data_IF_917551764205
#
_entry.id   IF_917551764205
#
_cell.length_a   1.000
_cell.length_b   1.000
_cell.length_c   1.000
_cell.angle_alpha   90.00
_cell.angle_beta   90.00
_cell.angle_gamma   90.00
#
_symmetry.space_group_name_H-M   'P 1'
#
loop_
_entity.id
_entity.type
_entity.pdbx_description
1 polymer ?
#
# COMPACT_ATOMS: atom_id res chain seq x y z
N UNK A 1 9.62 -9.09 -19.95
CA UNK A 1 8.57 -10.31 -20.00
C UNK A 1 9.02 -11.41 -19.68
N UNK A 2 8.89 -11.97 -18.45
CA UNK A 2 9.55 -13.09 -17.63
C UNK A 2 8.32 -14.27 -17.82
N UNK A 3 8.31 -15.14 -17.62
CA UNK A 3 7.40 -16.74 -17.71
C UNK A 3 6.18 -16.68 -17.02
N UNK A 4 5.12 -15.94 -16.86
CA UNK A 4 4.08 -16.10 -16.27
C UNK A 4 3.50 -17.40 -15.87
N UNK A 5 4.27 -17.89 -14.29
CA UNK A 5 3.86 -19.01 -13.82
C UNK A 5 2.35 -18.99 -12.98
N UNK A 6 1.60 -20.32 -13.15
CA UNK A 6 0.55 -20.32 -12.35
C UNK A 6 -0.27 -19.08 -11.46
N UNK A 7 0.86 -18.76 -10.46
CA UNK A 7 0.66 -17.80 -9.34
C UNK A 7 0.29 -16.37 -9.58
N UNK A 8 1.02 -15.80 -11.06
CA UNK A 8 0.69 -14.58 -11.82
C UNK A 8 -0.76 -14.25 -12.41
N UNK A 9 -1.36 -15.80 -12.67
CA UNK A 9 -2.13 -15.84 -13.61
C UNK A 9 -3.70 -15.89 -12.39
N UNK A 10 -3.61 -16.05 -11.15
CA UNK A 10 -4.59 -16.50 -9.83
C UNK A 10 -4.01 -15.04 -9.53
N UNK A 11 -3.33 -14.57 -9.34
CA UNK A 11 -3.20 -12.99 -8.66
C UNK A 11 -4.06 -12.44 -9.33
N UNK A 12 -4.72 -11.01 -8.81
CA UNK A 12 -5.14 -9.88 -9.38
C UNK A 12 -4.17 -9.24 -9.99
N UNK A 13 -4.62 -8.52 -11.34
CA UNK A 13 -3.11 -7.63 -12.19
C UNK A 13 -2.46 -6.91 -11.51
N UNK A 14 -3.24 -6.07 -10.12
CA UNK A 14 -2.34 -5.06 -10.21
C UNK A 14 -1.44 -5.83 -8.30
N UNK A 15 -1.80 -7.02 -7.93
CA UNK A 15 -0.88 -7.31 -7.05
C UNK A 15 0.83 -7.25 -7.02
N UNK A 16 1.44 -7.96 -8.27
CA UNK A 16 2.46 -8.10 -8.45
C UNK A 16 3.35 -6.85 -8.16
N UNK A 17 2.81 -5.84 -8.90
CA UNK A 17 2.85 -4.41 -9.06
C UNK A 17 3.47 -3.57 -7.71
N UNK A 18 2.32 -4.34 -6.63
CA UNK A 18 2.26 -3.70 -6.03
C UNK A 18 3.41 -4.13 -4.72
N UNK A 19 3.61 -5.21 -4.47
CA UNK A 19 4.64 -6.19 -3.86
C UNK A 19 5.95 -5.57 -3.98
N UNK A 20 6.47 -5.52 -5.43
CA UNK A 20 7.61 -5.42 -6.03
C UNK A 20 7.48 -3.84 -5.32
N UNK A 21 7.10 -2.95 -5.76
CA UNK A 21 7.63 -1.35 -5.41
C UNK A 21 7.05 -1.37 -3.90
N UNK A 22 6.59 -2.26 -2.74
CA UNK A 22 6.84 -2.37 -1.71
C UNK A 22 8.17 -3.26 -1.18
N UNK A 23 9.18 -3.05 -2.16
CA UNK A 23 10.62 -3.47 -1.64
C UNK A 23 10.45 -5.36 -1.97
N UNK A 24 9.60 -6.35 -2.02
CA UNK A 24 9.25 -7.58 -1.85
C UNK A 24 10.03 -8.17 -3.46
N UNK A 25 10.08 -9.19 -3.42
CA UNK A 25 10.13 -10.23 -5.07
C UNK A 25 9.41 -11.02 -5.49
N UNK A 26 9.84 -11.89 -6.09
CA UNK A 26 8.55 -12.62 -6.52
C UNK A 26 8.59 -14.33 -5.55
N UNK A 27 9.71 -14.41 -4.51
CA UNK A 27 9.70 -15.49 -3.58
C UNK A 27 8.81 -14.53 -2.86
N UNK A 28 8.62 -13.88 -2.07
CA UNK A 28 7.54 -12.96 -0.86
C UNK A 28 6.27 -13.06 -1.92
N UNK A 29 5.93 -12.97 -2.88
CA UNK A 29 4.53 -13.25 -3.58
C UNK A 29 4.28 -14.49 -4.15
N UNK A 30 5.28 -15.52 -4.51
CA UNK A 30 5.21 -16.62 -4.57
C UNK A 30 4.68 -17.48 -2.72
N UNK A 31 5.21 -17.13 -1.69
CA UNK A 31 5.11 -17.62 -0.68
C UNK A 31 3.37 -17.07 -0.01
N UNK A 32 3.04 -15.97 -0.77
CA UNK A 32 1.90 -14.80 -0.29
C UNK A 32 1.07 -15.85 -0.70
N UNK A 33 1.12 -16.13 -1.80
CA UNK A 33 -0.34 -17.40 -2.70
C UNK A 33 -0.71 -18.61 -2.23
N UNK A 34 0.51 -19.01 -1.87
CA UNK A 34 0.55 -20.24 -1.15
C UNK A 34 -0.17 -19.75 0.29
N UNK A 35 0.17 -19.51 1.57
CA UNK A 35 -0.20 -18.81 2.44
C UNK A 35 -2.13 -18.36 2.24
N UNK A 36 -2.03 -17.63 1.29
CA UNK A 36 -3.68 -17.32 0.62
C UNK A 36 -4.75 -18.73 0.26
N UNK A 37 -3.82 -19.89 -0.42
CA UNK A 37 -4.38 -20.61 -0.69
C UNK A 37 -4.50 -22.10 0.74
N UNK A 38 -3.67 -21.88 0.87
CA UNK A 38 -3.65 -22.47 2.67
C UNK A 38 -4.68 -22.43 3.41
N UNK A 39 -5.02 -21.00 4.12
CA UNK A 39 -5.95 -20.53 4.72
C UNK A 39 -7.32 -20.85 3.95
N UNK A 40 -7.37 -20.26 2.96
CA UNK A 40 -8.98 -20.69 2.07
C UNK A 40 -9.28 -21.82 2.06
N UNK A 41 -7.99 -22.77 1.87
CA UNK A 41 -8.36 -24.48 2.00
C UNK A 41 -9.25 -24.66 3.23
N UNK A 42 -8.16 -24.44 4.45
CA UNK A 42 -8.10 -24.20 5.88
C UNK A 42 -9.53 -24.07 6.43
N UNK A 43 -10.16 -22.90 6.16
CA UNK A 43 -11.52 -22.51 6.10
C UNK A 43 -12.69 -22.85 5.32
N UNK A 44 -12.37 -23.52 4.05
CA UNK A 44 -13.15 -24.78 3.17
C UNK A 44 -13.44 -25.53 4.34
N UNK A 45 -12.61 -26.49 4.75
CA UNK A 45 -12.09 -27.98 6.09
C UNK A 45 -13.26 -27.28 6.81
N UNK A 46 -12.86 -26.47 7.67
CA UNK A 46 -13.51 -25.84 8.58
C UNK A 46 -15.46 -25.98 8.43
N UNK A 47 -15.84 -25.63 7.99
CA UNK A 47 -17.03 -25.30 6.83
C UNK A 47 -17.92 -26.38 6.73
N UNK A 48 -17.06 -27.69 6.33
CA UNK A 48 -17.35 -28.56 5.52
C UNK A 48 -17.97 -29.63 7.25
N UNK A 49 -17.02 -29.39 8.32
CA UNK A 49 -17.41 -30.17 9.50
C UNK A 49 -19.18 -29.67 10.16
N UNK A 50 -19.42 -28.99 10.10
CA UNK A 50 -21.14 -28.05 10.34
C UNK A 50 -22.15 -29.24 9.74
N UNK A 51 -21.59 -29.47 8.47
CA UNK A 51 -22.24 -29.55 6.93
C UNK A 51 -22.63 -31.27 7.14
N UNK A 52 -21.61 -31.77 8.27
CA UNK A 52 -21.60 -33.32 8.12
C UNK A 52 -22.59 -33.76 9.40
N UNK A 53 -22.18 -33.02 10.11
CA UNK A 53 -22.79 -32.84 11.74
C UNK A 53 -24.16 -32.60 11.95
N UNK A 54 -24.95 -31.12 10.99
CA UNK A 54 -26.08 -30.75 11.20
C UNK A 54 -27.00 -31.15 10.20
N UNK A 55 -26.74 -31.05 8.91
CA UNK A 55 -27.58 -31.43 7.50
C UNK A 55 -26.78 -31.13 6.12
N UNK A 56 -26.73 -32.12 5.26
CA UNK A 56 -26.05 -31.43 3.85
C UNK A 56 -26.56 -30.57 3.22
N UNK A 57 -27.63 -29.62 3.66
CA UNK A 57 -27.46 -28.28 3.06
C UNK A 57 -26.49 -27.32 3.15
N UNK A 58 -26.00 -27.54 4.32
CA UNK A 58 -25.34 -26.38 4.64
C UNK A 58 -23.32 -26.69 4.44
N UNK A 59 -23.76 -27.85 3.19
CA UNK A 59 -22.04 -27.70 2.46
C UNK A 59 -22.09 -26.20 1.28
N UNK A 60 -23.63 -25.83 1.18
CA UNK A 60 -22.93 -24.36 0.20
C UNK A 60 -22.52 -23.85 0.80
N UNK A 61 -23.01 -23.50 2.09
CA UNK A 61 -22.30 -22.47 2.81
C UNK A 61 -20.58 -22.75 2.69
N UNK A 62 -20.20 -23.75 2.63
CA UNK A 62 -18.74 -23.69 2.57
C UNK A 62 -18.33 -23.10 1.03
N UNK A 63 -18.76 -22.72 0.29
CA UNK A 63 -18.19 -21.83 -1.18
C UNK A 63 -18.52 -20.64 -0.94
N UNK A 64 -19.34 -20.37 -0.15
CA UNK A 64 -19.03 -19.38 0.12
C UNK A 64 -18.22 -18.54 1.12
N UNK A 65 -18.19 -19.52 2.27
CA UNK A 65 -16.94 -19.09 3.28
C UNK A 65 -15.58 -19.30 2.17
N UNK A 66 -15.52 -20.01 1.50
CA UNK A 66 -14.05 -20.07 0.45
C UNK A 66 -13.93 -18.88 -0.34
N UNK A 67 -15.15 -18.34 -1.00
CA UNK A 67 -14.94 -17.15 -1.46
C UNK A 67 -14.69 -15.59 -0.84
N UNK A 68 -15.58 -15.91 0.62
CA UNK A 68 -15.24 -14.83 1.27
C UNK A 68 -13.96 -14.71 2.05
N UNK A 69 -13.51 -15.54 2.88
CA UNK A 69 -11.97 -15.79 3.33
C UNK A 69 -11.13 -16.11 1.83
N UNK A 70 -10.84 -16.09 0.45
CA UNK A 70 -10.02 -15.67 0.10
C UNK A 70 -10.31 -14.05 -0.56
N UNK A 71 -11.26 -13.55 -0.55
CA UNK A 71 -11.62 -11.92 -0.83
C UNK A 71 -10.81 -11.07 0.18
N UNK A 72 -11.70 -11.66 1.58
CA UNK A 72 -10.84 -10.89 2.77
C UNK A 72 -9.38 -10.71 2.68
N UNK A 73 -8.80 -12.36 2.98
CA UNK A 73 -7.03 -12.52 2.58
C UNK A 73 -6.62 -11.31 1.82
N UNK A 74 -6.86 -11.21 0.28
CA UNK A 74 -7.24 -10.49 -0.49
C UNK A 74 -7.09 -9.19 0.01
N UNK A 75 -7.85 -8.43 0.44
CA UNK A 75 -8.29 -6.78 0.84
C UNK A 75 -7.22 -6.76 2.20
N UNK A 76 -7.11 -7.62 2.91
CA UNK A 76 -6.49 -7.24 3.87
C UNK A 76 -4.87 -6.81 4.17
N UNK A 77 -4.08 -7.91 3.16
CA UNK A 77 -2.78 -7.93 2.77
C UNK A 77 -2.65 -6.63 1.58
N UNK A 78 -3.65 -6.47 0.72
CA UNK A 78 -3.90 -5.45 -0.20
C UNK A 78 -3.36 -4.32 0.60
N UNK A 79 -4.33 -4.13 1.57
CA UNK A 79 -4.59 -2.95 2.10
C UNK A 79 -2.81 -2.87 3.04
N UNK A 80 -2.32 -3.75 3.55
CA UNK A 80 -0.85 -3.93 4.69
C UNK A 80 0.22 -3.52 3.18
N UNK A 81 0.11 -3.57 1.83
CA UNK A 81 0.97 -3.25 1.05
C UNK A 81 0.53 -1.59 1.26
N UNK A 82 -0.47 -1.16 0.84
CA UNK A 82 -0.68 -0.35 0.27
C UNK A 82 -0.42 1.03 1.28
N UNK A 83 -0.72 0.41 2.53
CA UNK A 83 -0.22 1.17 4.15
C UNK A 83 1.53 1.23 3.99
N UNK A 84 2.25 0.51 3.82
CA UNK A 84 3.45 0.29 3.71
C UNK A 84 3.94 1.38 2.37
N UNK A 85 3.17 1.40 1.50
CA UNK A 85 3.75 2.24 0.30
C UNK A 85 3.44 3.50 0.64
N UNK A 86 2.61 4.28 1.24
CA UNK A 86 1.81 5.30 1.82
C UNK A 86 2.84 5.79 2.94
N UNK A 87 3.52 4.82 3.85
CA UNK A 87 4.62 5.08 4.62
C UNK A 87 5.49 5.67 3.76
N UNK A 88 6.36 5.30 3.39
CA UNK A 88 7.24 5.03 2.56
C UNK A 88 7.08 6.77 1.50
N UNK A 89 5.79 6.80 0.99
CA UNK A 89 5.49 7.94 0.57
C UNK A 89 5.41 9.47 1.28
N UNK A 90 4.90 9.16 2.67
CA UNK A 90 4.92 9.91 3.64
C UNK A 90 6.44 10.25 4.30
N UNK A 91 7.23 9.43 4.54
CA UNK A 91 8.75 9.82 4.76
C UNK A 91 9.53 10.38 3.64
N UNK A 92 8.95 10.14 2.50
CA UNK A 92 9.26 11.51 1.29
C UNK A 92 9.06 12.48 1.13
N UNK A 93 7.94 12.75 1.23
CA UNK A 93 7.23 14.26 1.20
C UNK A 93 7.70 14.98 2.76
N UNK A 94 8.56 14.39 3.17
CA UNK A 94 9.01 14.86 4.60
C UNK A 94 10.36 15.42 4.45
N UNK A 95 11.02 14.19 3.92
CA UNK A 95 12.54 14.47 3.28
C UNK A 95 12.25 15.87 2.38
N UNK A 96 11.59 16.00 1.17
CA UNK A 96 11.62 16.68 0.47
C UNK A 96 11.67 17.82 1.00
N UNK A 97 10.69 18.28 1.96
CA UNK A 97 10.32 19.15 2.36
C UNK A 97 11.60 19.78 3.10
N UNK A 98 12.18 19.11 4.34
CA UNK A 98 13.51 19.09 4.94
C UNK A 98 14.41 19.67 3.86
N UNK A 99 15.01 18.67 2.97
CA UNK A 99 15.75 18.79 2.36
C UNK A 99 15.42 20.47 1.59
N UNK A 100 14.73 20.44 0.79
CA UNK A 100 14.68 21.70 0.39
C UNK A 100 14.54 23.43 1.13
N UNK A 101 13.89 23.04 2.36
CA UNK A 101 13.82 24.01 3.62
C UNK A 101 15.48 24.09 3.83
N UNK A 102 16.48 23.45 4.01
CA UNK A 102 17.96 23.49 4.10
C UNK A 102 18.69 24.11 3.20
N UNK A 103 18.38 23.41 1.94
CA UNK A 103 18.79 23.98 0.85
C UNK A 103 19.05 25.70 0.66
N UNK A 104 17.90 26.02 1.03
CA UNK A 104 17.79 27.33 0.79
C UNK A 104 18.33 28.30 1.89
N UNK A 105 19.68 27.90 2.71
CA UNK A 105 20.24 28.18 3.73
C UNK A 105 21.83 28.60 2.88
N UNK A 106 22.12 29.93 2.72
CA UNK A 106 23.29 30.08 1.96
C UNK A 106 24.62 30.15 1.82
N UNK A 107 24.95 28.81 2.58
CA UNK A 107 26.01 27.75 2.31
C UNK A 107 25.56 26.74 2.61
N UNK A 108 24.86 26.08 2.90
CA UNK A 108 25.20 24.38 3.03
C UNK A 108 25.38 23.61 1.80
N UNK A 109 25.90 22.95 2.18
CA UNK A 109 26.50 21.65 0.59
C UNK A 109 25.21 20.48 0.93
N UNK A 110 24.65 19.61 -0.12
CA UNK A 110 23.47 18.72 -0.08
C UNK A 110 24.37 17.41 0.87
N UNK A 111 25.32 17.57 1.07
CA UNK A 111 25.62 16.40 2.37
C UNK A 111 25.26 17.00 3.58
N UNK A 112 25.42 18.20 4.07
CA UNK A 112 25.09 18.91 5.49
C UNK A 112 23.76 18.88 5.89
N UNK A 113 22.96 19.36 4.40
CA UNK A 113 21.46 19.71 4.31
C UNK A 113 21.24 17.89 4.58
N UNK A 114 21.67 16.76 3.88
CA UNK A 114 21.13 15.42 4.43
C UNK A 114 21.21 15.22 5.60
N UNK A 115 22.72 15.17 6.21
CA UNK A 115 22.58 15.24 7.73
C UNK A 115 21.76 15.48 8.49
N UNK A 116 21.30 17.14 8.74
CA UNK A 116 20.43 17.75 9.16
C UNK A 116 19.12 17.18 8.83
N UNK A 117 19.19 16.79 7.90
CA UNK A 117 17.52 15.82 7.82
C UNK A 117 17.73 14.49 8.44
N UNK A 118 18.65 13.64 8.50
CA UNK A 118 19.28 12.44 8.75
C UNK A 118 18.96 12.62 10.86
N UNK A 119 18.82 13.38 11.06
CA UNK A 119 18.74 14.07 12.27
C UNK A 119 17.81 14.08 12.89
N UNK A 120 16.82 14.89 12.10
CA UNK A 120 15.32 15.33 12.20
C UNK A 120 14.57 13.92 11.84
N UNK A 121 14.94 12.73 11.19
CA UNK A 121 14.11 11.79 11.10
C UNK A 121 14.10 10.98 11.76
N UNK A 122 12.30 9.83 12.10
CA UNK A 122 12.22 9.37 13.21
C UNK A 122 13.45 8.19 12.93
N UNK A 123 13.19 7.14 13.61
CA UNK A 123 14.02 5.84 13.16
C UNK A 123 12.89 4.61 12.58
N UNK A 124 13.70 4.22 11.52
CA UNK A 124 13.27 3.46 10.81
C UNK A 124 13.92 3.19 9.37
N UNK A 125 13.47 2.62 8.64
CA UNK A 125 13.90 1.98 7.38
C UNK A 125 14.50 3.24 6.48
N UNK A 126 13.51 4.08 6.41
CA UNK A 126 13.77 5.38 5.59
C UNK A 126 15.05 6.22 6.41
N UNK A 127 15.33 6.60 7.22
CA UNK A 127 16.59 7.10 8.17
C UNK A 127 18.10 5.95 7.89
N UNK A 128 17.72 5.17 7.62
CA UNK A 128 18.73 3.69 7.18
C UNK A 128 19.25 4.17 5.67
N UNK A 129 17.97 4.17 4.73
CA UNK A 129 18.45 4.40 3.83
C UNK A 129 19.27 5.48 3.21
N UNK A 130 18.48 6.68 4.55
CA UNK A 130 19.07 8.24 3.76
C UNK A 130 20.89 8.39 4.33
N UNK A 131 20.88 7.27 5.49
CA UNK A 131 22.31 7.41 5.84
C UNK A 131 23.26 6.52 4.89
N UNK A 132 22.58 5.46 4.03
CA UNK A 132 23.62 4.63 3.36
C UNK A 132 23.64 5.67 1.76
N UNK A 133 22.73 6.15 1.41
CA UNK A 133 23.21 7.24 0.49
C UNK A 133 23.99 8.12 0.87
N UNK A 134 24.06 9.38 2.05
CA UNK A 134 25.07 10.03 2.33
C UNK A 134 26.75 9.46 2.13
N UNK A 135 26.78 8.05 2.83
CA UNK A 135 27.50 7.14 2.70
C UNK A 135 28.35 7.10 1.00
N UNK A 136 27.36 6.78 -0.09
CA UNK A 136 27.68 6.47 -1.18
C UNK A 136 27.69 7.57 -2.39
N UNK A 137 27.24 8.72 -1.93
CA UNK A 137 27.49 9.92 -2.79
C UNK A 137 29.08 10.44 -1.82
N UNK A 138 29.27 9.93 -0.83
CA UNK A 138 30.60 10.61 -0.50
C UNK A 138 31.81 9.93 -1.08
N UNK A 139 31.18 8.58 -1.13
CA UNK A 139 32.26 7.32 -2.09
C UNK A 139 32.24 7.56 -3.75
N UNK A 140 31.21 8.10 -4.24
CA UNK A 140 30.87 8.12 -5.66
C UNK A 140 30.17 9.61 -5.76
N UNK A 141 31.11 10.47 -5.69
CA UNK A 141 30.64 12.41 -5.91
C UNK A 141 29.90 12.17 -7.07
N UNK A 142 30.14 11.63 -8.11
CA UNK A 142 30.00 12.07 -9.38
C UNK A 142 28.95 11.40 -10.61
N UNK A 143 28.90 10.39 -9.66
CA UNK A 143 28.03 9.50 -10.10
C UNK A 143 26.14 9.92 -9.41
N UNK A 144 25.44 9.57 -10.44
CA UNK A 144 24.16 9.60 -9.85
C UNK A 144 23.22 8.20 -9.91
N UNK A 145 23.91 7.22 -9.70
CA UNK A 145 23.38 5.90 -9.29
C UNK A 145 22.82 6.02 -8.17
N UNK A 146 23.44 6.47 -6.80
CA UNK A 146 23.22 6.61 -5.36
C UNK A 146 21.82 7.29 -5.12
N UNK A 147 21.73 8.16 -6.09
CA UNK A 147 20.93 9.38 -5.87
C UNK A 147 19.23 8.34 -6.14
N UNK A 148 19.34 7.80 -7.91
CA UNK A 148 18.20 7.14 -8.41
C UNK A 148 17.80 5.66 -7.01
N UNK A 149 18.89 5.00 -7.12
CA UNK A 149 18.85 3.48 -5.94
C UNK A 149 18.06 3.85 -4.40
N UNK A 150 18.35 5.34 -3.92
CA UNK A 150 17.46 5.64 -2.92
C UNK A 150 16.07 6.38 -3.52
N UNK A 151 16.01 6.88 -4.47
CA UNK A 151 14.12 7.01 -4.85
C UNK A 151 14.08 5.81 -5.39
N UNK A 152 14.53 5.06 -5.86
CA UNK A 152 13.56 3.59 -6.20
C UNK A 152 13.22 3.12 -4.66
N UNK A 153 14.44 2.81 -3.56
CA UNK A 153 14.01 1.96 -2.51
C UNK A 153 13.32 2.86 -1.30
N UNK A 154 13.64 3.86 -1.32
CA UNK A 154 12.77 4.92 -0.09
C UNK A 154 11.48 5.58 -0.84
N UNK A 155 11.47 5.62 -1.81
CA UNK A 155 10.21 5.93 -2.24
C UNK A 155 9.30 5.21 -3.24
N UNK A 156 9.54 4.31 -3.28
CA UNK A 156 9.02 2.95 -4.24
C UNK A 156 9.22 3.14 -5.92
N UNK A 157 10.02 3.96 -6.06
CA UNK A 157 10.50 4.65 -7.42
C UNK A 157 9.49 5.30 -8.68
N UNK A 158 8.82 6.01 -7.88
CA UNK A 158 8.13 7.07 -9.09
C UNK A 158 8.53 7.81 -8.90
N UNK A 159 8.31 8.09 -10.82
CA UNK A 159 8.66 8.99 -11.91
C UNK A 159 9.03 10.35 -10.68
N UNK A 160 8.33 11.16 -9.98
CA UNK A 160 8.51 11.69 -9.21
C UNK A 160 9.92 12.19 -8.40
N UNK A 161 10.18 10.59 -7.68
CA UNK A 161 11.29 10.81 -6.84
C UNK A 161 12.52 10.78 -7.70
N UNK A 162 12.53 9.89 -8.56
CA UNK A 162 13.38 9.88 -9.87
C UNK A 162 13.94 11.27 -10.29
N UNK A 163 12.56 11.89 -10.58
CA UNK A 163 12.52 13.84 -11.37
C UNK A 163 13.47 14.81 -10.25
N UNK A 164 12.85 14.48 -8.68
CA UNK A 164 13.07 14.73 -7.86
C UNK A 164 14.91 14.42 -7.44
N UNK A 165 15.28 13.67 -7.72
CA UNK A 165 16.63 12.81 -7.44
C UNK A 165 17.57 13.19 -7.89
N UNK A 166 17.54 13.35 -9.35
CA UNK A 166 18.07 13.98 -10.44
C UNK A 166 18.18 15.35 -10.53
N UNK A 167 17.23 16.23 -10.02
CA UNK A 167 17.37 17.55 -9.96
C UNK A 167 17.91 17.83 -9.36
N UNK A 168 18.15 17.32 -7.71
CA UNK A 168 19.37 16.92 -6.65
C UNK A 168 20.70 17.49 -7.16
N UNK A 169 20.97 16.21 -7.79
CA UNK A 169 22.40 15.86 -8.47
C UNK A 169 22.73 17.05 -9.46
N UNK A 170 21.65 17.41 -10.43
CA UNK A 170 22.17 18.50 -11.08
C UNK A 170 22.45 19.78 -10.22
N UNK A 171 21.71 20.05 -9.11
CA UNK A 171 21.93 21.32 -8.56
C UNK A 171 22.88 20.75 -7.98
N UNK A 172 23.55 20.15 -7.24
CA UNK A 172 25.06 19.61 -6.44
C UNK A 172 26.24 19.86 -7.51
N UNK A 173 25.85 19.35 -8.77
CA UNK A 173 27.02 19.86 -9.91
C UNK A 173 27.44 20.87 -10.61
N UNK A 174 26.27 21.34 -10.79
CA UNK A 174 25.88 22.55 -11.67
C UNK A 174 25.91 24.01 -11.37
N UNK A 175 25.04 24.16 -10.00
CA UNK A 175 24.50 25.32 -9.66
C UNK A 175 24.82 25.92 -8.21
N UNK A 176 25.49 26.66 -8.01
CA UNK A 176 24.95 27.91 -7.10
C UNK A 176 23.71 29.08 -7.33
N UNK A 177 22.38 28.40 -8.69
CA UNK A 177 21.73 29.56 -9.00
C UNK A 177 20.17 29.27 -7.91
N UNK A 178 19.65 30.03 -7.72
CA UNK A 178 18.98 30.26 -6.57
C UNK A 178 17.67 30.06 -7.21
N UNK A 179 17.51 29.80 -8.70
CA UNK A 179 16.59 29.39 -9.90
C UNK A 179 16.04 28.17 -9.03
N UNK A 180 17.16 27.17 -9.41
CA UNK A 180 17.18 25.53 -9.25
C UNK A 180 16.45 25.20 -7.94
N UNK A 181 16.74 26.12 -6.96
CA UNK A 181 16.39 25.59 -5.86
C UNK A 181 14.74 26.01 -5.75
N UNK A 182 14.38 27.22 -6.36
CA UNK A 182 13.11 27.52 -5.91
C UNK A 182 12.00 26.65 -6.95
N UNK A 183 12.47 25.83 -7.85
CA UNK A 183 11.68 25.77 -9.11
C UNK A 183 11.59 23.85 -8.22
N UNK A 184 12.84 23.33 -7.29
CA UNK A 184 13.01 22.14 -6.76
C UNK A 184 11.29 22.31 -5.51
N UNK A 185 11.61 23.59 -4.90
CA UNK A 185 11.21 23.89 -3.98
C UNK A 185 9.65 23.98 -4.37
N UNK A 186 8.92 24.50 -5.53
CA UNK A 186 7.53 24.39 -6.10
C UNK A 186 7.05 23.08 -6.17
N UNK A 187 8.26 22.18 -6.98
CA UNK A 187 7.58 21.21 -7.48
C UNK A 187 7.56 20.19 -6.46
N UNK A 188 8.36 19.89 -5.24
CA UNK A 188 8.57 19.63 -3.87
C UNK A 188 6.98 19.78 -2.95
N UNK A 189 6.32 21.32 -3.12
CA UNK A 189 5.13 21.76 -2.64
C UNK A 189 4.05 21.27 -3.59
N UNK A 190 4.01 21.19 -5.05
CA UNK A 190 2.90 20.68 -5.73
C UNK A 190 2.67 19.19 -5.24
N UNK A 191 3.86 18.57 -5.32
CA UNK A 191 3.41 16.85 -4.41
C UNK A 191 3.63 16.22 -3.58
N UNK A 192 3.58 17.33 -2.61
CA UNK A 192 3.29 17.08 -1.47
C UNK A 192 1.60 17.16 -0.83
N UNK A 193 1.14 18.57 -1.74
CA UNK A 193 -0.44 18.84 -1.60
C UNK A 193 -0.77 17.39 -2.61
N UNK A 194 -0.49 16.89 -3.77
CA UNK A 194 -1.46 15.95 -4.20
C UNK A 194 -1.04 15.00 -3.43
N UNK A 195 -0.55 14.45 -2.44
CA UNK A 195 -0.20 13.55 -1.67
C UNK A 195 -0.83 13.59 -0.86
N UNK A 196 -1.27 15.01 -0.18
CA UNK A 196 -1.85 14.99 0.75
C UNK A 196 -3.60 15.01 0.52
N UNK A 197 -3.58 15.12 -0.57
CA UNK A 197 -5.17 14.80 -1.21
C UNK A 197 -5.46 13.46 -1.73
N UNK A 198 -4.51 12.77 -1.92
CA UNK A 198 -4.48 11.21 -2.14
C UNK A 198 -4.97 10.61 -1.11
N UNK A 199 -4.03 11.09 0.02
CA UNK A 199 -4.41 10.51 2.11
C UNK A 199 -5.44 10.66 2.35
N UNK A 200 -6.07 12.23 1.51
CA UNK A 200 -7.39 12.18 2.23
C UNK A 200 -8.95 11.69 1.53
N UNK A 201 -8.67 11.38 0.13
CA UNK A 201 -9.33 10.62 -0.67
C UNK A 201 -9.27 9.38 -0.27
N UNK A 202 -8.22 8.64 0.30
CA UNK A 202 -8.43 7.12 0.53
C UNK A 202 -8.84 6.96 1.89
N UNK A 203 -8.80 8.32 3.02
CA UNK A 203 -9.26 8.93 4.32
C UNK A 203 -11.07 8.32 4.23
N UNK A 204 -11.19 9.00 3.18
CA UNK A 204 -12.80 9.51 3.24
C UNK A 204 -13.83 8.87 2.48
N UNK A 205 -13.32 7.97 1.59
CA UNK A 205 -13.83 6.35 0.94
C UNK A 205 -14.12 5.84 2.20
N UNK A 206 -13.50 5.57 3.45
CA UNK A 206 -13.48 4.83 4.74
C UNK A 206 -15.24 5.50 5.26
N UNK A 207 -14.96 6.30 5.18
CA UNK A 207 -16.50 7.48 6.09
C UNK A 207 -17.68 7.02 5.01
N UNK A 208 -18.13 7.38 2.97
CA UNK A 208 -18.47 6.70 2.87
C UNK A 208 -19.02 5.74 2.56
N UNK A 209 -18.61 4.56 3.30
CA UNK A 209 -19.24 3.03 3.16
C UNK A 209 -19.95 2.97 4.49
N UNK A 210 -19.68 4.30 5.98
CA UNK A 210 -20.55 4.07 7.19
C UNK A 210 -22.16 4.06 6.57
N UNK A 211 -22.60 4.33 5.93
CA UNK A 211 -24.48 4.78 6.41
C UNK A 211 -24.04 3.18 5.16
N UNK A 212 -23.94 2.40 4.56
CA UNK A 212 -24.40 1.51 3.62
C UNK A 212 -24.43 0.22 4.69
N UNK A 213 -22.95 0.14 5.51
CA UNK A 213 -22.58 -0.83 6.34
C UNK A 213 -24.48 -0.61 8.01
N UNK A 214 -23.95 0.46 8.08
CA UNK A 214 -25.40 0.36 8.86
C UNK A 214 -26.64 0.17 7.95
N UNK A 215 -27.03 0.33 6.88
CA UNK A 215 -28.03 -0.24 6.39
C UNK A 215 -27.91 -1.55 5.92
N UNK A 216 -27.02 -2.28 5.93
CA UNK A 216 -26.92 -4.03 6.30
C UNK A 216 -27.17 -4.77 7.12
N UNK A 217 -26.62 -3.97 7.92
CA UNK A 217 -27.01 -4.62 9.62
C UNK A 217 -29.08 -4.73 9.87
N UNK A 218 -29.06 -3.58 9.44
CA UNK A 218 -30.81 -3.44 9.62
C UNK A 218 -31.61 -4.64 8.55
N UNK A 219 -31.13 -4.91 7.45
CA UNK A 219 -31.17 -5.77 6.11
C UNK A 219 -31.25 -7.34 7.24
N UNK A 220 -30.86 -7.81 7.62
CA UNK A 220 -30.70 -8.82 8.59
C UNK A 220 -31.81 -9.22 8.89
N UNK A 221 -32.16 -8.79 10.43
CA UNK A 221 -33.14 -8.62 10.44
C UNK A 221 -34.72 -8.74 9.90
N UNK A 222 -34.85 -7.80 8.84
CA UNK A 222 -35.82 -7.68 7.80
C UNK A 222 -35.61 -8.70 6.91
N UNK A 223 -34.53 -9.83 7.03
CA UNK A 223 -34.60 -10.98 6.08
C UNK A 223 -35.19 -12.19 7.16
N UNK A 224 -35.16 -12.33 8.87
CA UNK A 224 -35.23 -12.98 9.40
C UNK A 224 -36.56 -12.55 9.49
N UNK A 225 -37.22 -11.63 9.61
CA UNK A 225 -39.00 -11.94 9.22
C UNK A 225 -39.34 -12.02 8.36
N UNK A 226 -38.88 -11.63 7.26
CA UNK A 226 -39.83 -12.83 6.26
C UNK A 226 -39.13 -13.58 5.95
N UNK A 227 -38.45 -14.85 6.25
CA UNK A 227 -38.42 -16.11 6.54
C UNK A 227 -39.33 -16.50 7.64
N UNK A 228 -39.37 -16.18 8.96
CA UNK A 228 -40.38 -15.98 9.95
C UNK A 228 -41.58 -16.16 8.90
N UNK A 229 -42.28 -15.43 8.22
CA UNK A 229 -43.38 -15.20 8.05
C UNK A 229 -43.58 -16.11 7.01
N UNK A 230 -42.69 -16.13 5.73
CA UNK A 230 -42.71 -17.32 4.90
C UNK A 230 -42.89 -18.65 5.52
N UNK A 231 -42.15 -19.14 6.60
CA UNK A 231 -42.16 -20.15 7.40
C UNK A 231 -44.23 -20.36 7.91
N UNK A 232 -44.25 -19.50 8.82
CA UNK A 232 -45.69 -19.11 9.18
C UNK A 232 -46.67 -19.63 7.77
N UNK A 233 -46.53 -18.92 7.23
CA UNK A 233 -47.48 -18.73 5.79
C UNK A 233 -47.64 -20.53 4.96
N UNK A 234 -46.30 -21.00 4.74
CA UNK A 234 -46.14 -22.42 4.24
C UNK A 234 -46.36 -23.34 5.44
N UNK A 235 -46.09 -23.42 6.68
CA UNK A 235 -46.51 -24.23 7.59
C UNK A 235 -48.47 -24.08 7.94
N UNK A 236 -48.55 -22.73 7.78
CA UNK A 236 -50.27 -22.57 8.18
C UNK A 236 -51.32 -23.33 6.67
N UNK A 237 -50.71 -22.87 5.45
CA UNK A 237 -51.39 -23.11 4.44
C UNK A 237 -51.06 -24.56 3.77
N UNK A 238 -50.26 -25.28 4.31
CA UNK A 238 -50.07 -26.89 4.15
C UNK A 238 -50.68 -27.70 5.52
N UNK A 239 -51.58 -27.03 6.28
CA UNK A 239 -52.33 -27.64 7.62
C UNK A 239 -54.03 -28.33 6.75
N UNK A 240 -54.43 -28.16 5.60
CA UNK A 240 -55.32 -28.65 4.97
C UNK A 240 -55.23 -30.09 4.25
#
# INVERSE_FOLDING_TARGET
MTKQGFWHLVAENDLFEMVEKSGYGEREFIAFQKRRLRNSIISMAGAILPAILLSPWLSFLAIIFFIATWRNQYTKEKKEFQDLLFEKQTSWFVFQRLVVAYLKGANDSIISAFEKVLDRLEEGEFKKKLHSLIIDITNDPNDVKPFMRFAEEAAGGTDESLTFMTALFNFKNHSHDSSVIDSLSDRARQEMKRGIHEIRKMKEKSFYLFPTKLTMLNVIPMFGFMAGVAQNVFSNNMNF
#
